data_IF_836505173947
#
_entry.id   IF_836505173947
#
_cell.length_a   1.000
_cell.length_b   1.000
_cell.length_c   1.000
_cell.angle_alpha   90.00
_cell.angle_beta   90.00
_cell.angle_gamma   90.00
#
_symmetry.space_group_name_H-M   'P 1'
#
loop_
_entity.id
_entity.type
_entity.pdbx_description
1 polymer ?
#
# COMPACT_ATOMS: atom_id res chain seq x y z
N UNK A 1 -56.36 18.05 -25.47
CA UNK A 1 -55.65 19.13 -25.91
C UNK A 1 -54.42 19.21 -25.29
N UNK A 2 -53.09 18.60 -26.17
CA UNK A 2 -52.20 18.52 -25.71
C UNK A 2 -51.23 19.51 -25.71
N UNK A 3 -50.97 20.15 -24.85
CA UNK A 3 -50.10 21.66 -24.62
C UNK A 3 -48.14 21.08 -25.44
N UNK A 4 -48.17 21.78 -26.60
CA UNK A 4 -46.64 21.65 -26.52
C UNK A 4 -45.79 22.84 -26.20
N UNK A 5 -44.53 22.23 -25.73
CA UNK A 5 -43.77 23.55 -24.29
C UNK A 5 -43.04 25.03 -25.13
N UNK A 6 -44.02 26.05 -25.20
CA UNK A 6 -43.06 26.93 -25.74
C UNK A 6 -41.09 26.73 -26.54
N UNK A 7 -40.76 27.67 -27.18
CA UNK A 7 -39.64 27.73 -27.44
C UNK A 7 -38.36 28.04 -26.65
N UNK A 8 -38.75 29.28 -25.43
CA UNK A 8 -37.93 29.55 -24.33
C UNK A 8 -38.00 28.08 -23.05
N UNK A 9 -39.42 27.34 -23.43
CA UNK A 9 -39.55 26.57 -22.29
C UNK A 9 -38.42 25.47 -22.70
N UNK A 10 -38.00 24.80 -23.90
CA UNK A 10 -37.24 24.01 -24.47
C UNK A 10 -35.80 24.78 -24.38
N UNK A 11 -35.28 26.22 -24.40
CA UNK A 11 -34.15 26.18 -24.57
C UNK A 11 -33.99 26.29 -22.60
N UNK A 12 -34.74 26.99 -21.95
CA UNK A 12 -34.32 27.00 -20.25
C UNK A 12 -34.21 25.06 -19.90
N UNK A 13 -35.28 24.11 -20.57
CA UNK A 13 -34.99 22.93 -19.90
C UNK A 13 -33.83 22.43 -20.90
N UNK A 14 -33.58 22.52 -21.82
CA UNK A 14 -32.06 21.98 -22.03
C UNK A 14 -30.69 22.47 -21.54
N UNK A 15 -30.96 23.82 -21.24
CA UNK A 15 -29.86 24.27 -20.22
C UNK A 15 -29.36 23.61 -19.02
N UNK A 16 -31.19 23.30 -18.30
CA UNK A 16 -30.92 22.62 -17.08
C UNK A 16 -30.38 20.90 -17.08
N UNK A 17 -30.89 20.43 -18.18
CA UNK A 17 -30.05 19.30 -18.40
C UNK A 17 -28.84 19.57 -18.88
N UNK A 18 -28.05 20.32 -19.65
CA UNK A 18 -26.70 20.18 -19.72
C UNK A 18 -25.76 20.67 -18.41
N UNK A 19 -26.42 21.86 -17.59
CA UNK A 19 -25.92 21.94 -16.20
C UNK A 19 -25.57 21.00 -15.13
N UNK A 20 -26.78 20.03 -15.53
CA UNK A 20 -26.90 18.62 -14.80
C UNK A 20 -25.67 17.51 -14.93
N UNK A 21 -25.70 17.26 -16.35
CA UNK A 21 -24.72 16.44 -16.90
C UNK A 21 -23.25 16.69 -16.67
N UNK A 22 -22.91 17.94 -16.62
CA UNK A 22 -21.43 19.04 -16.81
C UNK A 22 -21.05 18.48 -14.75
N UNK A 23 -22.23 18.46 -14.05
CA UNK A 23 -21.68 18.17 -12.84
C UNK A 23 -21.78 16.66 -12.34
N UNK A 24 -22.17 15.87 -13.14
CA UNK A 24 -21.86 14.28 -13.15
C UNK A 24 -20.81 14.24 -13.53
N UNK A 25 -19.74 14.81 -14.33
CA UNK A 25 -18.88 14.34 -15.15
C UNK A 25 -17.58 14.81 -13.90
N UNK A 26 -17.93 15.43 -12.88
CA UNK A 26 -16.81 16.03 -12.37
C UNK A 26 -16.24 14.82 -11.04
N UNK A 27 -17.35 13.74 -10.80
CA UNK A 27 -16.74 13.12 -10.07
C UNK A 27 -16.36 11.76 -10.11
N UNK A 28 -15.24 11.79 -11.50
CA UNK A 28 -14.38 10.58 -11.48
C UNK A 28 -13.20 10.89 -10.25
N UNK A 29 -14.01 10.07 -9.31
CA UNK A 29 -12.85 9.79 -8.96
C UNK A 29 -11.47 8.91 -9.20
N UNK A 30 -10.52 9.71 -9.14
CA UNK A 30 -8.90 8.90 -9.67
C UNK A 30 -8.63 7.15 -8.50
N UNK A 31 -9.71 6.21 -8.99
CA UNK A 31 -9.15 5.06 -8.40
C UNK A 31 -7.55 4.63 -8.47
N UNK A 32 -7.22 5.73 -6.87
CA UNK A 32 -5.47 5.62 -7.07
C UNK A 32 -5.39 4.02 -6.52
N UNK A 33 -4.81 3.11 -7.40
CA UNK A 33 -4.60 2.04 -6.92
C UNK A 33 -3.04 2.02 -6.25
N UNK A 34 -3.41 2.42 -4.81
CA UNK A 34 -2.01 2.13 -3.83
C UNK A 34 -1.72 1.09 -3.54
N UNK A 35 -0.53 1.04 -3.10
CA UNK A 35 0.40 -0.52 -2.62
C UNK A 35 -0.36 -0.63 -1.52
N UNK A 36 -0.69 -2.39 -1.18
CA UNK A 36 -1.27 -2.47 0.03
C UNK A 36 -0.74 -3.44 0.27
N UNK A 37 -1.09 -3.94 1.77
CA UNK A 37 -1.10 -5.58 2.24
C UNK A 37 -1.94 -5.85 1.77
N UNK A 38 -2.12 -7.40 1.61
CA UNK A 38 -3.42 -8.15 1.53
C UNK A 38 -4.24 -8.38 3.08
N UNK A 39 -3.11 -8.85 4.45
CA UNK A 39 -3.89 -8.59 5.36
C UNK A 39 -3.03 -7.19 6.11
N UNK A 40 -4.37 -6.48 6.32
CA UNK A 40 -4.30 -5.28 7.01
C UNK A 40 -3.87 -5.30 8.61
N UNK A 41 -4.51 -6.29 9.14
CA UNK A 41 -4.35 -7.10 10.58
C UNK A 41 -3.59 -7.96 11.12
N UNK A 42 -2.50 -7.79 11.78
CA UNK A 42 -1.82 -9.05 12.85
C UNK A 42 -1.99 -9.00 13.87
N UNK A 43 -1.93 -10.15 14.41
CA UNK A 43 -1.56 -9.95 16.43
C UNK A 43 -0.25 -9.60 16.76
N UNK A 44 -0.19 -8.62 17.26
CA UNK A 44 1.42 -8.25 18.19
C UNK A 44 2.29 -9.47 18.71
N UNK A 45 3.23 -9.63 18.51
CA UNK A 45 4.43 -10.66 19.00
C UNK A 45 4.27 -11.72 17.88
N UNK A 46 3.31 -11.49 17.16
CA UNK A 46 3.51 -12.81 16.21
C UNK A 46 3.94 -13.30 14.94
N UNK A 47 4.37 -14.08 14.21
CA UNK A 47 4.98 -13.96 12.93
C UNK A 47 3.74 -13.59 11.67
N UNK A 48 4.21 -12.66 11.00
CA UNK A 48 3.51 -11.56 9.88
C UNK A 48 4.08 -12.46 8.53
N UNK A 49 3.02 -13.02 7.63
CA UNK A 49 3.04 -13.22 6.36
C UNK A 49 2.54 -11.82 5.75
N UNK A 50 3.54 -10.82 5.50
CA UNK A 50 3.66 -9.70 4.45
C UNK A 50 3.28 -10.11 2.87
N UNK A 51 1.95 -9.96 2.69
CA UNK A 51 1.58 -9.49 0.73
C UNK A 51 1.91 -8.52 0.48
N UNK A 52 2.52 -7.62 -0.25
CA UNK A 52 2.36 -6.52 -0.82
C UNK A 52 1.79 -6.60 -2.42
N UNK A 53 0.60 -6.34 -2.60
CA UNK A 53 -0.06 -6.21 -3.71
C UNK A 53 0.80 -4.49 -4.37
N UNK A 54 0.96 -4.54 -5.44
CA UNK A 54 1.08 -3.92 -7.05
C UNK A 54 0.47 -3.88 -7.81
N UNK A 55 -0.58 -2.47 -7.98
CA UNK A 55 -1.66 -2.96 -8.76
C UNK A 55 -1.59 -2.29 -9.64
N UNK A 56 -0.52 -2.23 -10.53
CA UNK A 56 -0.25 -1.09 -11.93
C UNK A 56 1.23 -0.83 -12.30
N UNK A 57 1.64 -0.18 -13.56
CA UNK A 57 2.95 0.38 -13.12
C UNK A 57 2.52 1.63 -12.87
N UNK A 58 3.39 2.50 -13.24
CA UNK A 58 3.54 3.71 -13.10
C UNK A 58 2.67 4.67 -14.45
N UNK A 59 1.33 5.44 -14.24
CA UNK A 59 1.17 5.49 -15.71
C UNK A 59 1.00 4.22 -16.47
N UNK A 60 1.45 4.65 -17.56
CA UNK A 60 1.58 3.49 -18.61
C UNK A 60 3.12 2.83 -18.79
N UNK A 61 3.76 2.72 -17.55
CA UNK A 61 5.05 2.50 -17.90
C UNK A 61 5.20 1.04 -16.63
N UNK A 62 5.71 0.24 -17.48
CA UNK A 62 5.96 -1.14 -16.52
C UNK A 62 6.50 -1.08 -14.97
N UNK A 63 6.07 -1.19 -13.99
CA UNK A 63 7.02 -1.22 -12.98
C UNK A 63 8.17 -2.73 -12.97
N UNK A 64 9.60 -1.62 -13.01
CA UNK A 64 10.61 -2.43 -12.85
C UNK A 64 11.62 -3.14 -11.53
N UNK A 65 11.26 -2.11 -10.28
CA UNK A 65 11.66 -2.04 -9.53
C UNK A 65 10.86 -2.43 -8.33
N UNK A 66 10.41 -2.94 -7.19
CA UNK A 66 9.61 -2.89 -5.93
C UNK A 66 10.61 -3.02 -4.77
N UNK A 67 10.48 -1.65 -3.57
CA UNK A 67 11.23 -1.87 -2.85
C UNK A 67 10.49 -1.54 -1.74
N UNK A 68 10.60 -2.05 -0.63
CA UNK A 68 9.85 -2.36 1.03
C UNK A 68 10.96 -2.21 1.92
N UNK A 69 10.62 -0.97 2.60
CA UNK A 69 11.02 -0.50 3.27
C UNK A 69 10.57 -1.89 4.96
N UNK A 70 11.30 -2.49 5.87
CA UNK A 70 10.96 -2.57 6.75
C UNK A 70 11.67 -2.10 7.95
N UNK A 71 10.03 -1.86 8.69
CA UNK A 71 10.10 -0.93 9.84
C UNK A 71 10.94 -1.73 11.33
N UNK A 72 11.12 -0.70 12.21
CA UNK A 72 11.86 -1.28 13.18
C UNK A 72 10.86 -1.95 14.12
N UNK A 73 11.12 -2.91 14.67
CA UNK A 73 10.38 -3.87 15.45
C UNK A 73 9.95 -5.07 14.43
N UNK A 74 10.18 -5.09 13.32
CA UNK A 74 10.16 -6.36 12.18
C UNK A 74 10.91 -6.78 12.14
N UNK A 75 11.33 -8.05 12.60
CA UNK A 75 12.49 -9.12 12.78
C UNK A 75 12.92 -10.31 12.02
N UNK A 76 13.75 -10.93 11.72
CA UNK A 76 14.28 -11.87 10.98
C UNK A 76 12.99 -12.42 10.07
N UNK A 77 13.08 -10.95 8.90
CA UNK A 77 12.54 -11.13 7.49
C UNK A 77 13.41 -11.76 6.40
N UNK A 78 12.23 -12.60 6.17
CA UNK A 78 13.41 -13.46 4.71
C UNK A 78 11.65 -12.93 3.94
N UNK A 79 12.29 -12.52 2.49
CA UNK A 79 11.16 -12.71 1.14
C UNK A 79 11.25 -13.90 0.88
N UNK A 80 10.39 -13.91 0.03
CA UNK A 80 9.46 -15.55 -1.12
C UNK A 80 10.59 -15.14 -2.46
N UNK A 81 11.52 -16.15 -2.67
CA UNK A 81 11.48 -15.79 -3.94
C UNK A 81 10.53 -15.72 -5.41
N UNK A 82 10.67 -15.38 -6.13
CA UNK A 82 9.46 -15.19 -7.17
C UNK A 82 10.27 -15.34 -8.42
N UNK A 83 9.23 -16.01 -9.22
CA UNK A 83 10.00 -16.14 -10.57
C UNK A 83 10.24 -14.71 -11.46
N UNK A 84 10.75 -14.48 -12.49
CA UNK A 84 10.98 -13.70 -13.48
C UNK A 84 11.17 -12.26 -12.59
N UNK A 85 12.06 -12.59 -10.74
CA UNK A 85 11.96 -11.50 -10.17
C UNK A 85 13.62 -12.15 -9.55
N UNK A 86 14.26 -11.03 -9.30
CA UNK A 86 15.72 -11.48 -8.34
C UNK A 86 15.01 -10.30 -7.55
N UNK A 87 15.47 -11.14 -6.16
CA UNK A 87 15.56 -10.17 -4.83
C UNK A 87 16.73 -9.83 -4.09
N UNK A 88 16.91 -8.82 -3.83
CA UNK A 88 17.96 -8.35 -3.09
C UNK A 88 17.79 -7.85 -1.37
N UNK A 89 18.29 -8.59 -0.33
CA UNK A 89 18.32 -8.12 1.31
C UNK A 89 19.07 -7.02 1.42
N UNK A 90 18.59 -5.69 1.93
CA UNK A 90 19.53 -4.81 2.31
C UNK A 90 19.08 -4.93 3.98
N UNK A 91 20.44 -5.51 4.57
CA UNK A 91 20.73 -5.71 5.74
C UNK A 91 21.39 -3.89 6.58
N UNK A 92 20.83 -4.22 7.58
CA UNK A 92 21.54 -2.56 8.87
C UNK A 92 21.56 -2.90 10.28
N UNK A 93 21.67 -2.29 11.03
CA UNK A 93 21.96 -2.42 12.22
C UNK A 93 20.30 -1.81 12.58
N UNK A 94 19.94 -2.77 13.53
CA UNK A 94 18.49 -2.22 14.72
C UNK A 94 18.84 -0.84 16.05
N UNK A 95 17.85 -0.05 15.70
CA UNK A 95 18.26 0.74 17.04
C UNK A 95 18.13 0.02 18.43
N UNK A 96 18.09 -1.18 18.54
CA UNK A 96 18.48 -1.95 20.11
C UNK A 96 18.27 -3.44 19.27
N UNK A 97 18.79 -3.92 20.56
CA UNK A 97 19.03 -5.64 20.39
C UNK A 97 17.80 -6.09 20.47
N UNK A 98 17.07 -7.24 20.04
CA UNK A 98 16.03 -7.72 19.38
C UNK A 98 16.07 -9.29 19.92
N UNK A 99 15.37 -9.68 20.98
CA UNK A 99 15.17 -11.58 21.28
C UNK A 99 14.48 -12.06 20.27
N UNK A 100 15.25 -13.20 19.93
CA UNK A 100 14.86 -13.94 18.96
C UNK A 100 14.83 -15.42 19.38
N UNK A 101 13.69 -15.90 20.24
CA UNK A 101 14.16 -17.06 20.48
C UNK A 101 15.27 -17.67 21.27
N UNK A 102 15.24 -16.65 22.00
CA UNK A 102 16.59 -16.93 22.92
C UNK A 102 17.83 -16.32 21.88
N UNK A 103 18.08 -15.46 21.05
CA UNK A 103 18.80 -15.83 20.24
C UNK A 103 18.76 -13.78 20.06
N UNK A 104 19.88 -13.12 20.79
CA UNK A 104 19.83 -11.63 20.55
C UNK A 104 20.41 -11.32 19.19
N UNK A 105 19.55 -10.34 18.33
CA UNK A 105 19.48 -10.18 17.08
C UNK A 105 20.13 -8.41 17.11
N UNK A 106 21.07 -7.76 16.69
CA UNK A 106 21.70 -6.45 16.69
C UNK A 106 21.47 -5.66 15.33
N UNK A 107 21.47 -6.68 14.10
CA UNK A 107 20.85 -6.21 12.82
C UNK A 107 20.44 -6.96 12.36
N UNK A 108 19.26 -6.36 11.10
CA UNK A 108 18.72 -7.35 10.33
C UNK A 108 18.16 -6.43 8.64
N UNK A 109 17.16 -7.06 8.45
CA UNK A 109 16.80 -6.84 7.14
C UNK A 109 16.33 -5.20 7.23
N UNK A 110 16.56 -4.14 6.54
CA UNK A 110 16.27 -2.94 6.67
C UNK A 110 15.30 -2.17 5.45
N UNK A 111 15.99 -3.41 3.94
CA UNK A 111 15.01 -3.24 2.81
C UNK A 111 15.12 -4.82 2.28
N UNK A 112 14.00 -4.91 1.16
CA UNK A 112 13.73 -5.89 0.49
C UNK A 112 13.49 -5.07 -1.15
N UNK A 113 14.02 -5.65 -1.95
CA UNK A 113 14.36 -4.88 -3.36
C UNK A 113 14.24 -5.91 -4.09
N UNK A 114 12.85 -5.85 -4.83
CA UNK A 114 12.91 -6.95 -6.19
C UNK A 114 12.56 -6.36 -7.65
N UNK A 115 13.51 -6.89 -8.57
CA UNK A 115 14.19 -6.08 -9.47
C UNK A 115 13.17 -7.20 -10.86
N UNK A 116 12.87 -6.63 -11.39
CA UNK A 116 11.93 -7.33 -12.81
C UNK A 116 10.86 -6.52 -13.77
N UNK A 117 9.90 -6.93 -14.00
CA UNK A 117 9.34 -6.53 -14.82
C UNK A 117 7.33 -6.94 -14.06
N UNK A 118 6.90 -5.77 -14.70
CA UNK A 118 5.37 -6.00 -14.30
C UNK A 118 4.85 -5.00 -15.17
N UNK A 119 4.01 -5.53 -16.25
CA UNK A 119 3.52 -4.79 -16.97
C UNK A 119 2.35 -4.33 -16.63
N UNK A 120 1.76 -2.99 -17.11
CA UNK A 120 1.00 -1.91 -16.56
C UNK A 120 -0.41 -2.55 -16.47
N UNK A 121 -0.99 -3.91 -17.27
CA UNK A 121 -2.02 -4.34 -17.78
C UNK A 121 -2.04 -4.96 -16.48
N UNK A 122 -1.14 -5.73 -15.77
CA UNK A 122 -1.32 -6.58 -14.98
C UNK A 122 -0.91 -6.05 -12.94
N UNK A 123 -1.47 -7.11 -12.17
CA UNK A 123 -1.24 -6.65 -10.67
C UNK A 123 0.17 -7.96 -10.30
N UNK A 124 0.18 -7.49 -9.26
CA UNK A 124 1.45 -8.49 -8.98
C UNK A 124 1.64 -8.84 -7.50
N UNK A 125 2.09 -9.94 -6.75
CA UNK A 125 2.37 -9.53 -4.75
C UNK A 125 3.58 -10.17 -4.86
N UNK A 126 4.06 -9.13 -3.68
CA UNK A 126 5.61 -9.26 -3.00
C UNK A 126 5.30 -10.21 -1.82
N UNK A 127 6.00 -10.92 -1.37
CA UNK A 127 5.57 -12.30 -0.65
C UNK A 127 6.61 -11.68 0.45
N UNK A 128 6.61 -11.35 1.66
CA UNK A 128 8.06 -11.52 2.93
C UNK A 128 7.39 -12.01 3.84
N UNK A 129 8.23 -12.70 5.39
CA UNK A 129 7.94 -13.05 6.48
C UNK A 129 8.59 -12.21 6.97
N UNK A 130 8.23 -12.10 8.46
CA UNK A 130 8.76 -11.22 9.80
C UNK A 130 8.42 -11.86 11.00
N UNK A 131 8.99 -11.68 11.80
CA UNK A 131 8.41 -11.47 13.41
C UNK A 131 8.33 -9.87 13.81
N UNK A 132 7.02 -10.09 13.96
CA UNK A 132 6.30 -8.49 14.92
C UNK A 132 7.04 -8.68 16.47
N UNK A 133 8.02 -7.91 16.91
CA UNK A 133 8.20 -7.75 17.93
C UNK A 133 7.43 -7.72 18.99
N UNK A 134 7.56 -7.47 20.99
CA UNK A 134 6.46 -6.91 21.74
C UNK A 134 6.67 -5.67 22.09
N UNK A 135 8.06 -5.16 21.49
CA UNK A 135 8.26 -3.68 21.05
C UNK A 135 6.87 -2.92 20.43
N UNK A 136 6.05 -3.95 19.95
CA UNK A 136 4.91 -3.11 18.87
C UNK A 136 4.07 -3.22 19.35
N UNK A 137 3.54 -1.84 20.00
CA UNK A 137 1.94 -2.55 20.73
C UNK A 137 0.81 -2.57 20.12
N UNK A 138 -0.09 -3.24 20.81
CA UNK A 138 -1.43 -4.11 20.04
C UNK A 138 -1.97 -2.85 20.10
N UNK A 139 -2.65 -2.03 19.10
CA UNK A 139 -3.27 -1.26 18.54
C UNK A 139 -2.91 -0.15 18.11
N UNK A 140 -1.49 0.01 17.75
CA UNK A 140 -0.61 0.83 16.44
C UNK A 140 -0.67 0.04 15.45
N UNK A 141 -0.37 0.91 14.42
CA UNK A 141 -0.14 0.80 13.35
C UNK A 141 1.23 1.04 12.93
N UNK A 142 1.80 -0.67 11.94
CA UNK A 142 3.09 -0.49 11.54
C UNK A 142 3.53 -0.14 9.60
N UNK A 143 3.54 0.97 9.65
CA UNK A 143 3.68 1.21 7.89
C UNK A 143 4.98 0.47 7.21
N UNK A 144 4.92 -0.04 6.08
CA UNK A 144 5.71 -0.78 5.17
C UNK A 144 6.02 -0.01 3.98
N UNK A 145 6.65 1.42 4.15
CA UNK A 145 6.94 2.26 3.33
C UNK A 145 7.57 1.63 2.15
N UNK A 146 6.79 1.81 0.86
CA UNK A 146 7.04 1.57 -0.68
C UNK A 146 7.10 1.97 -1.46
N UNK A 147 8.14 1.54 -2.06
CA UNK A 147 8.23 2.52 -4.05
C UNK A 147 8.05 1.89 -5.13
N UNK A 148 7.77 2.05 -5.77
CA UNK A 148 7.39 1.31 -6.97
C UNK A 148 8.17 2.63 -8.14
N UNK A 149 9.29 1.72 -8.98
CA UNK A 149 9.94 2.00 -9.44
C UNK A 149 9.73 1.81 -11.04
N UNK A 150 9.81 2.70 -12.12
CA UNK A 150 9.61 2.52 -13.76
C UNK A 150 10.61 3.25 -14.17
N UNK A 151 10.72 3.14 -15.59
CA UNK A 151 11.74 3.43 -16.55
C UNK A 151 12.00 4.84 -16.12
N UNK A 152 11.19 6.28 -16.78
CA UNK A 152 10.96 7.20 -16.49
C UNK A 152 10.04 7.79 -14.74
N UNK A 153 9.62 7.21 -14.26
CA UNK A 153 9.28 7.62 -12.97
C UNK A 153 9.16 6.30 -11.65
N UNK A 154 8.75 7.42 -10.50
CA UNK A 154 8.02 6.58 -9.41
C UNK A 154 6.95 6.61 -8.70
N UNK A 155 6.23 5.68 -8.12
CA UNK A 155 4.88 5.57 -7.41
C UNK A 155 6.05 5.68 -5.88
N UNK A 156 5.46 6.21 -4.96
CA UNK A 156 5.93 6.46 -3.45
C UNK A 156 4.88 6.44 -3.11
N UNK A 157 4.37 5.32 -1.97
CA UNK A 157 3.80 4.29 -1.01
C UNK A 157 4.36 5.36 -0.27
N UNK A 158 4.59 6.13 0.94
CA UNK A 158 5.82 6.21 1.82
C UNK A 158 5.14 7.17 2.63
N UNK A 159 4.13 7.80 3.21
CA UNK A 159 3.74 8.85 3.48
C UNK A 159 2.73 8.04 4.89
N UNK A 160 3.10 8.86 6.09
CA UNK A 160 3.04 8.16 7.27
C UNK A 160 1.49 9.17 8.11
N UNK A 161 0.55 8.56 8.03
CA UNK A 161 -0.45 9.89 8.90
C UNK A 161 0.01 10.24 9.67
N UNK A 162 -0.47 11.25 10.06
CA UNK A 162 -0.36 11.70 11.23
C UNK A 162 -1.12 11.39 12.19
N UNK A 163 -1.03 11.13 13.80
CA UNK A 163 -2.32 10.97 14.52
C UNK A 163 -3.43 11.61 14.43
N UNK A 164 -4.60 10.90 13.97
CA UNK A 164 -5.82 10.95 13.54
C UNK A 164 -5.87 11.45 12.25
N UNK A 165 -5.27 11.74 11.33
CA UNK A 165 -4.96 11.84 10.17
C UNK A 165 -6.22 10.72 9.30
N UNK A 166 -6.70 10.31 8.31
CA UNK A 166 -7.15 9.51 7.51
C UNK A 166 -6.27 9.21 6.52
N UNK A 167 -5.64 8.30 6.27
CA UNK A 167 -4.23 7.78 4.72
C UNK A 167 -5.35 8.03 3.67
N UNK A 168 -6.67 8.49 3.51
CA UNK A 168 -7.19 8.46 2.86
C UNK A 168 -7.03 9.94 2.16
N UNK A 169 -6.53 10.54 2.51
CA UNK A 169 -6.19 12.22 2.84
C UNK A 169 -4.60 12.48 2.17
N UNK A 170 -3.64 11.65 2.22
CA UNK A 170 -2.67 11.55 1.70
C UNK A 170 -2.42 10.74 0.44
N UNK A 171 -1.64 11.16 -1.00
CA UNK A 171 -1.37 11.09 -1.94
C UNK A 171 -0.92 9.25 -2.23
N UNK A 172 0.18 9.31 -1.21
CA UNK A 172 1.08 8.24 -1.33
C UNK A 172 1.29 7.52 0.23
N UNK A 173 0.07 6.85 0.91
CA UNK A 173 0.28 6.30 1.96
C UNK A 173 1.10 5.21 1.76
N UNK A 174 1.61 5.10 2.72
CA UNK A 174 2.42 4.05 3.19
C UNK A 174 1.24 2.58 3.86
N UNK A 175 1.49 1.42 3.35
CA UNK A 175 0.73 0.55 3.10
C UNK A 175 0.95 0.11 5.16
N UNK A 176 -0.16 -0.06 6.14
CA UNK A 176 -0.17 -0.39 7.43
C UNK A 176 -0.54 -1.61 7.91
N UNK A 177 0.07 -1.88 8.95
CA UNK A 177 -0.49 -3.23 9.37
C UNK A 177 -0.95 -3.04 10.74
N UNK A 178 -1.96 -2.71 10.96
CA UNK A 178 -2.58 -2.63 12.17
C UNK A 178 -2.57 -3.83 13.57
N UNK A 179 -1.93 -3.67 14.37
CA UNK A 179 -1.78 -4.71 15.35
C UNK A 179 -2.89 -4.94 16.41
N UNK A 180 -3.48 -6.16 16.51
CA UNK A 180 -4.47 -6.56 17.18
C UNK A 180 -4.02 -7.38 18.12
N UNK A 181 -4.93 -7.60 19.31
CA UNK A 181 -4.54 -8.80 20.56
C UNK A 181 -4.87 -10.14 19.50
N UNK A 182 -3.67 -11.06 20.36
CA UNK A 182 -3.85 -12.19 19.98
C UNK A 182 -4.98 -12.95 20.61
N UNK A 183 -5.97 -13.40 19.18
CA UNK A 183 -6.97 -14.44 20.05
C UNK A 183 -6.14 -15.60 20.18
N UNK A 184 -6.42 -16.13 21.58
CA UNK A 184 -5.91 -17.50 21.95
C UNK A 184 -6.82 -18.26 21.40
N UNK A 185 -6.89 -19.20 20.08
CA UNK A 185 -7.28 -20.08 19.74
C UNK A 185 -7.11 -21.48 20.79
N UNK A 186 -8.59 -21.90 21.53
CA UNK A 186 -8.31 -22.79 22.24
C UNK A 186 -8.80 -23.91 21.36
#
# INVERSE_FOLDING_TARGET
LLLFPTPEQRICLMLKTLVLTSVLAAAASVASAHATLEKQEAPASSTYKGVMRIGHGCGTEPTLKVRIQIPEGVIAVKPMPKPGWTVEIVKGAYAKTYDYYGTPMTEGVKELVWTGELSNDHYDEFTFRGKLTEDLAVGSTVYFPTVQECANGAERWIEIPAEGQNPDDLEGPAPGLKLIEATHAH
#
